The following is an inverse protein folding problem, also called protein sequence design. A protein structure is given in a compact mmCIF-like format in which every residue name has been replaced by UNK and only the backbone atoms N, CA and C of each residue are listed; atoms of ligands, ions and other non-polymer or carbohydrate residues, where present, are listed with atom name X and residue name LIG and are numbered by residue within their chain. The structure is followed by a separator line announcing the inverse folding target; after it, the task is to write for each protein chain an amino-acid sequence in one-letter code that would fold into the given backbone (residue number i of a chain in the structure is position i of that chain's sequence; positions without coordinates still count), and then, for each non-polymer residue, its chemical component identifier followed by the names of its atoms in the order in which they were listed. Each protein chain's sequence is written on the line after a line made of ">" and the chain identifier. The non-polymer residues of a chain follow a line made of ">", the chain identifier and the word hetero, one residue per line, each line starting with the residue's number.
data_IF_082318533705
#
_entry.id   IF_082318533705
#
_cell.length_a   1.000
_cell.length_b   1.000
_cell.length_c   1.000
_cell.angle_alpha   90.00
_cell.angle_beta   90.00
_cell.angle_gamma   90.00
#
_symmetry.space_group_name_H-M   'P 1'
#
loop_
_entity.id
_entity.type
_entity.pdbx_description
1 polymer ?
#
# COMPACT_ATOMS: atom_id res chain seq x y z
N UNK A 1 16.72 2.27 -38.69
CA UNK A 1 17.65 2.54 -38.50
C UNK A 1 18.07 4.30 -37.49
N UNK A 2 17.25 4.98 -37.63
CA UNK A 2 17.17 6.07 -36.25
C UNK A 2 16.07 5.88 -34.96
N UNK A 3 15.53 4.98 -35.26
CA UNK A 3 14.61 4.51 -33.94
C UNK A 3 15.00 4.08 -33.35
N UNK A 4 16.03 2.83 -33.46
CA UNK A 4 16.97 2.11 -32.58
C UNK A 4 17.79 2.32 -31.93
N UNK A 5 18.24 3.42 -32.41
CA UNK A 5 19.78 4.68 -31.94
C UNK A 5 19.55 4.84 -30.83
N UNK A 6 18.27 5.75 -31.02
CA UNK A 6 17.36 6.82 -29.86
C UNK A 6 17.08 6.02 -28.51
N UNK A 7 16.55 4.91 -28.77
CA UNK A 7 15.66 3.95 -27.91
C UNK A 7 17.09 3.77 -26.95
N UNK A 8 18.38 2.84 -27.56
CA UNK A 8 19.62 2.64 -27.08
C UNK A 8 20.10 3.74 -26.20
N UNK A 9 20.38 4.70 -26.61
CA UNK A 9 20.36 6.10 -26.20
C UNK A 9 19.60 7.03 -24.45
N UNK A 10 18.21 6.67 -24.86
CA UNK A 10 17.30 7.15 -23.91
C UNK A 10 17.91 5.78 -22.93
N UNK A 11 17.67 4.38 -22.95
CA UNK A 11 17.78 3.29 -22.14
C UNK A 11 19.17 3.26 -21.43
N UNK A 12 20.50 4.08 -21.93
CA UNK A 12 21.40 4.14 -21.25
C UNK A 12 21.48 5.05 -20.09
N UNK A 13 20.96 6.33 -20.56
CA UNK A 13 20.22 7.39 -19.53
C UNK A 13 19.69 6.95 -19.06
N UNK A 14 18.41 6.09 -18.69
CA UNK A 14 17.81 5.89 -17.62
C UNK A 14 18.92 4.92 -16.41
N UNK A 15 19.63 4.09 -17.00
CA UNK A 15 20.59 3.08 -16.06
C UNK A 15 21.33 4.01 -15.33
N UNK A 16 21.48 5.20 -15.85
CA UNK A 16 22.43 5.61 -15.18
C UNK A 16 22.18 6.60 -14.11
N UNK A 17 20.51 7.23 -14.78
CA UNK A 17 19.75 7.87 -13.34
C UNK A 17 19.62 7.35 -12.37
N UNK A 18 19.12 5.50 -12.35
CA UNK A 18 18.83 4.62 -11.26
C UNK A 18 20.20 4.84 -10.52
N UNK A 19 21.43 4.12 -11.50
CA UNK A 19 22.74 4.20 -10.92
C UNK A 19 23.41 5.62 -9.72
N UNK A 20 23.05 7.09 -10.57
CA UNK A 20 22.66 8.02 -9.64
C UNK A 20 21.45 8.19 -8.37
N UNK A 21 20.39 7.56 -8.34
CA UNK A 21 19.62 7.39 -7.40
C UNK A 21 20.02 6.44 -6.02
N UNK A 22 20.74 5.13 -6.54
CA UNK A 22 21.20 4.20 -5.86
C UNK A 22 22.74 5.08 -5.02
N UNK A 23 23.12 5.82 -5.36
CA UNK A 23 24.23 6.54 -4.69
C UNK A 23 24.02 7.53 -3.73
N UNK A 24 22.89 8.00 -3.95
CA UNK A 24 22.24 9.29 -3.44
C UNK A 24 21.00 8.57 -2.48
N UNK A 25 20.29 7.74 -2.39
CA UNK A 25 19.45 7.15 -1.51
C UNK A 25 19.57 6.00 -0.86
N UNK A 26 20.92 5.24 -1.09
CA UNK A 26 21.75 4.32 0.05
C UNK A 26 21.75 5.06 1.15
N UNK A 27 22.16 6.46 0.83
CA UNK A 27 22.85 7.41 2.60
C UNK A 27 21.77 7.93 3.42
N UNK A 28 20.17 7.41 2.73
CA UNK A 28 18.80 7.48 3.53
C UNK A 28 18.67 6.10 4.79
N UNK A 29 19.00 6.62 5.78
CA UNK A 29 18.42 5.67 6.92
C UNK A 29 17.01 5.59 7.08
N UNK A 30 16.83 6.72 7.07
CA UNK A 30 15.40 6.29 7.81
C UNK A 30 14.20 7.34 6.99
N UNK A 31 12.74 6.63 6.59
CA UNK A 31 11.74 7.17 6.20
C UNK A 31 11.49 6.90 4.61
N UNK A 32 10.72 8.03 3.67
CA UNK A 32 10.57 7.39 2.83
C UNK A 32 10.61 8.97 1.92
N UNK A 33 10.32 9.83 2.35
CA UNK A 33 10.11 11.46 2.00
C UNK A 33 10.42 11.93 0.93
N UNK A 34 11.79 11.10 0.72
CA UNK A 34 12.89 12.37 -0.46
C UNK A 34 12.30 11.06 -1.49
N UNK A 35 12.51 10.09 -1.53
CA UNK A 35 12.05 8.72 -2.39
C UNK A 35 10.67 9.49 -3.29
N UNK A 36 9.32 9.29 -1.98
CA UNK A 36 8.34 9.59 -2.56
C UNK A 36 8.34 11.20 -2.99
N UNK A 37 8.94 12.50 -2.96
CA UNK A 37 9.85 13.55 -3.72
C UNK A 37 9.68 13.53 -4.67
N UNK A 38 11.03 12.93 -5.04
CA UNK A 38 11.60 12.29 -6.46
C UNK A 38 10.64 11.66 -7.43
N UNK A 39 9.45 10.68 -6.95
CA UNK A 39 8.99 9.87 -7.81
C UNK A 39 8.18 10.53 -8.29
N UNK A 40 7.68 11.81 -7.32
CA UNK A 40 6.31 12.51 -7.78
C UNK A 40 7.18 13.33 -8.60
N UNK A 41 8.27 14.11 -8.62
CA UNK A 41 8.77 14.85 -9.60
C UNK A 41 9.30 14.56 -11.07
N UNK A 42 9.42 12.85 -10.94
CA UNK A 42 9.79 12.14 -11.90
C UNK A 42 8.44 12.06 -13.02
N UNK A 43 7.23 11.22 -12.04
CA UNK A 43 6.01 11.06 -12.70
C UNK A 43 5.67 12.20 -13.15
N UNK A 44 5.55 13.84 -12.84
CA UNK A 44 5.28 14.96 -13.19
C UNK A 44 6.01 15.73 -14.60
N UNK A 45 7.08 15.15 -14.77
CA UNK A 45 8.52 15.33 -15.51
C UNK A 45 8.36 14.71 -16.93
N UNK A 46 8.48 13.49 -16.93
CA UNK A 46 7.97 12.55 -18.18
C UNK A 46 6.49 11.79 -18.26
N UNK A 47 5.97 11.52 -19.40
CA UNK A 47 5.37 10.46 -19.36
C UNK A 47 4.93 9.31 -19.11
N UNK A 48 4.23 9.09 -19.19
CA UNK A 48 3.29 7.58 -18.62
C UNK A 48 4.14 6.48 -18.80
N UNK A 49 4.95 6.32 -20.15
CA UNK A 49 5.59 5.19 -20.23
C UNK A 49 7.14 5.18 -20.20
N UNK A 50 7.20 6.48 -20.09
CA UNK A 50 8.71 7.06 -19.52
C UNK A 50 8.66 6.37 -18.24
N UNK A 51 7.91 6.79 -17.78
CA UNK A 51 7.53 6.60 -16.20
C UNK A 51 7.40 4.82 -15.59
N UNK A 52 6.66 4.26 -16.34
CA UNK A 52 6.67 3.05 -16.27
C UNK A 52 7.91 2.49 -16.51
N UNK A 53 8.63 2.46 -17.47
CA UNK A 53 10.54 2.04 -18.07
C UNK A 53 11.08 2.51 -16.39
N UNK A 54 11.11 3.50 -16.24
CA UNK A 54 11.75 4.57 -15.25
C UNK A 54 11.21 3.25 -13.87
N UNK A 55 10.10 3.09 -13.51
CA UNK A 55 9.23 1.76 -12.13
C UNK A 55 9.53 0.94 -12.26
N UNK A 56 9.88 -0.07 -13.22
CA UNK A 56 10.44 -1.45 -13.47
C UNK A 56 11.99 -1.22 -12.89
N UNK A 57 12.08 -0.22 -13.89
CA UNK A 57 13.93 -0.37 -13.83
C UNK A 57 14.86 0.00 -12.53
N UNK A 58 13.75 1.15 -11.28
CA UNK A 58 14.35 1.29 -10.06
C UNK A 58 13.45 0.43 -9.46
N UNK A 59 12.74 -0.70 -9.57
CA UNK A 59 12.15 -1.49 -8.79
C UNK A 59 13.26 -3.05 -8.73
N UNK A 60 14.05 -3.25 -9.90
CA UNK A 60 15.09 -4.58 -9.96
C UNK A 60 16.43 -3.88 -9.09
N UNK A 61 16.61 -2.79 -8.31
CA UNK A 61 17.81 -2.19 -7.78
C UNK A 61 17.85 -3.44 -6.34
N UNK A 62 19.22 -3.57 -6.28
CA UNK A 62 19.24 -4.15 -4.80
C UNK A 62 19.75 -3.18 -4.01
N UNK A 63 19.21 -1.95 -4.00
CA UNK A 63 19.00 -0.72 -3.00
C UNK A 63 17.67 -0.81 -2.54
N UNK A 64 17.13 -1.07 -1.34
CA UNK A 64 15.84 -1.11 -1.02
C UNK A 64 15.53 0.20 -1.52
N UNK A 65 15.91 1.33 -0.89
CA UNK A 65 15.21 2.73 -1.07
C UNK A 65 14.80 3.15 -2.71
N UNK A 66 15.41 2.33 -3.53
CA UNK A 66 15.48 2.65 -4.92
C UNK A 66 14.14 1.71 -5.32
N UNK A 67 14.01 0.74 -4.77
CA UNK A 67 13.07 0.08 -4.60
C UNK A 67 11.33 0.70 -4.57
N UNK A 68 11.95 1.30 -3.20
CA UNK A 68 10.40 2.23 -2.68
C UNK A 68 10.12 3.59 -3.81
N UNK A 69 10.98 4.04 -4.13
CA UNK A 69 10.90 4.97 -4.92
C UNK A 69 10.10 4.48 -6.38
N UNK A 70 10.57 2.97 -6.94
CA UNK A 70 10.07 2.71 -7.99
C UNK A 70 8.50 2.22 -7.37
N UNK A 71 7.98 2.11 -6.45
CA UNK A 71 6.66 1.55 -5.89
C UNK A 71 5.87 3.09 -6.06
N UNK A 72 6.47 4.11 -5.55
CA UNK A 72 5.33 4.97 -5.34
C UNK A 72 5.41 5.40 -6.80
N UNK A 73 6.11 5.27 -8.12
CA UNK A 73 6.11 5.28 -9.35
C UNK A 73 4.80 4.17 -9.77
N UNK A 74 5.14 3.54 -8.92
CA UNK A 74 3.60 2.27 -9.58
C UNK A 74 2.16 3.10 -8.90
N UNK A 75 2.54 3.50 -7.71
CA UNK A 75 0.98 4.03 -7.16
C UNK A 75 0.43 5.07 -8.38
N UNK A 76 1.27 6.46 -8.76
CA UNK A 76 1.21 7.27 -9.41
C UNK A 76 0.81 6.54 -10.79
N UNK A 77 0.90 5.42 -11.03
CA UNK A 77 0.76 4.44 -12.59
C UNK A 77 -0.39 3.87 -12.69
N UNK A 78 -0.82 3.59 -11.56
CA UNK A 78 -2.08 2.57 -10.80
C UNK A 78 -3.33 2.08 -11.71
N UNK A 79 -3.63 3.35 -12.49
CA UNK A 79 -4.60 3.15 -13.22
C UNK A 79 -4.53 2.28 -15.00
N UNK A 80 -2.86 1.69 -14.74
CA UNK A 80 -2.70 0.44 -15.62
C UNK A 80 -2.68 -0.55 -14.86
N UNK A 81 -3.24 -1.59 -15.61
CA UNK A 81 -4.16 -3.03 -14.84
C UNK A 81 -2.56 -3.68 -14.28
N UNK A 82 -1.88 -3.62 -15.72
CA UNK A 82 -0.46 -4.82 -15.50
C UNK A 82 0.11 -4.29 -14.16
N UNK A 83 0.12 -2.80 -13.96
CA UNK A 83 1.12 -2.34 -12.74
C UNK A 83 0.39 -2.83 -11.60
N UNK A 84 -1.06 -2.98 -11.51
CA UNK A 84 -1.58 -3.15 -10.22
C UNK A 84 -1.24 -4.29 -9.73
N UNK A 85 -1.51 -5.22 -11.06
CA UNK A 85 -1.64 -6.88 -10.60
C UNK A 85 -0.21 -7.02 -10.13
N UNK A 86 0.79 -6.26 -10.98
CA UNK A 86 2.92 -6.53 -10.40
C UNK A 86 2.61 -6.51 -8.90
N UNK A 87 1.79 -4.79 -9.02
CA UNK A 87 1.92 -4.81 -7.13
C UNK A 87 1.45 -5.71 -6.36
N UNK A 88 0.48 -6.03 -6.53
CA UNK A 88 0.04 -7.32 -5.58
C UNK A 88 0.16 -8.79 -5.75
N UNK A 89 0.86 -9.00 -7.02
CA UNK A 89 1.67 -9.99 -7.09
C UNK A 89 3.56 -10.41 -7.04
N UNK A 90 3.89 -8.94 -7.16
CA UNK A 90 5.66 -9.06 -7.00
C UNK A 90 5.86 -8.23 -5.92
N UNK A 91 5.24 -7.23 -5.65
CA UNK A 91 5.80 -5.85 -4.75
C UNK A 91 5.59 -6.55 -3.24
N UNK A 92 4.41 -6.89 -3.32
CA UNK A 92 4.04 -7.67 -2.07
C UNK A 92 4.90 -8.78 -1.36
N UNK A 93 5.82 -9.46 -2.39
CA UNK A 93 6.33 -10.50 -1.54
C UNK A 93 8.13 -9.79 -1.28
N UNK A 94 8.55 -8.13 -1.86
CA UNK A 94 9.27 -8.34 -1.47
C UNK A 94 10.06 -8.14 -0.03
N UNK A 95 11.56 -8.51 0.22
CA UNK A 95 11.71 -8.97 1.40
C UNK A 95 12.24 -7.99 2.06
N UNK A 96 11.69 -6.94 1.91
CA UNK A 96 12.17 -5.40 2.74
C UNK A 96 10.82 -4.91 3.22
N UNK A 97 10.83 -4.98 4.63
CA UNK A 97 9.27 -4.32 4.77
C UNK A 97 9.20 -2.78 4.65
N UNK A 98 10.24 -2.18 4.61
CA UNK A 98 9.78 -0.51 4.07
C UNK A 98 9.28 -0.54 2.68
N UNK A 99 9.56 -1.37 1.62
CA UNK A 99 9.21 -1.86 0.59
C UNK A 99 7.30 -1.91 0.91
N UNK A 100 7.38 -2.83 1.66
CA UNK A 100 5.76 -3.26 1.81
C UNK A 100 5.18 -1.90 2.39
N UNK A 101 5.46 -1.03 3.29
CA UNK A 101 4.41 -0.12 3.39
C UNK A 101 4.75 0.85 2.14
N UNK A 102 5.57 0.81 1.61
CA UNK A 102 5.58 2.06 0.36
C UNK A 102 4.36 1.13 -0.24
N UNK A 103 3.94 0.01 -0.25
CA UNK A 103 3.00 -0.04 -1.45
C UNK A 103 1.87 -0.36 -0.53
N UNK A 104 1.53 -0.20 0.76
CA UNK A 104 0.13 0.34 1.43
C UNK A 104 -0.16 1.64 0.78
N UNK A 105 0.95 2.72 0.74
CA UNK A 105 0.71 3.88 -0.07
C UNK A 105 0.22 4.07 -1.55
N UNK A 106 0.72 3.12 -2.37
CA UNK A 106 0.50 2.81 -3.78
C UNK A 106 -0.68 2.67 -3.77
N UNK A 107 -1.53 1.30 -3.04
CA UNK A 107 -2.79 1.28 -2.68
C UNK A 107 -3.47 2.17 -2.77
N UNK A 108 -3.41 3.15 -1.60
CA UNK A 108 -3.84 3.85 -1.46
C UNK A 108 -4.13 4.93 -2.42
N UNK A 109 -3.43 5.56 -3.32
CA UNK A 109 -3.13 5.78 -4.09
C UNK A 109 -3.95 5.90 -5.24
N UNK A 110 -4.00 4.50 -5.79
CA UNK A 110 -4.79 3.66 -6.08
C UNK A 110 -6.15 3.83 -6.18
N UNK A 111 -6.49 4.00 -4.74
CA UNK A 111 -8.26 3.73 -4.54
C UNK A 111 -8.61 5.34 -4.65
N UNK A 112 -7.58 6.52 -4.09
CA UNK A 112 -8.10 8.03 -4.33
C UNK A 112 -8.11 8.32 -6.34
N UNK A 113 -7.52 7.68 -6.90
CA UNK A 113 -7.50 7.79 -8.13
C UNK A 113 -8.41 7.52 -9.02
N UNK A 114 -8.93 5.88 -8.65
CA UNK A 114 -10.21 5.24 -8.92
C UNK A 114 -11.48 5.32 -8.37
N UNK A 115 -11.38 6.31 -7.32
CA UNK A 115 -12.79 6.71 -6.18
C UNK A 115 -12.46 5.54 -5.31
N UNK A 116 -12.87 5.54 -4.09
CA UNK A 116 -12.94 4.29 -3.19
C UNK A 116 -13.73 3.55 -3.06
N UNK A 117 -15.05 4.27 -3.08
CA UNK A 117 -16.52 3.54 -4.08
C UNK A 117 -16.15 2.63 -5.24
N UNK A 118 -15.77 3.11 -6.28
CA UNK A 118 -15.38 2.40 -7.51
C UNK A 118 -14.60 1.21 -7.16
N UNK A 119 -13.31 1.22 -6.23
CA UNK A 119 -12.39 0.22 -6.01
C UNK A 119 -12.30 -0.80 -5.08
N UNK A 120 -13.78 -0.76 -4.58
CA UNK A 120 -14.43 -1.94 -3.58
C UNK A 120 -14.17 -3.08 -3.89
N UNK A 121 -14.27 -3.41 -5.52
CA UNK A 121 -14.12 -5.27 -6.09
C UNK A 121 -12.69 -5.04 -5.52
N UNK A 122 -11.75 -4.45 -5.53
CA UNK A 122 -10.29 -4.28 -5.89
C UNK A 122 -9.88 -4.74 -4.23
N UNK A 123 -10.41 -3.57 -3.39
CA UNK A 123 -10.42 -3.54 -1.98
C UNK A 123 -10.40 -5.36 -1.54
N UNK A 124 -11.69 -5.63 -1.99
CA UNK A 124 -11.97 -7.30 -1.31
C UNK A 124 -11.71 -8.06 -2.06
N UNK A 125 -11.28 -8.51 -3.27
CA UNK A 125 -9.76 -9.00 -3.77
C UNK A 125 -8.75 -9.03 -3.31
N UNK A 126 -7.93 -7.98 -2.74
CA UNK A 126 -6.80 -7.87 -1.49
C UNK A 126 -6.86 -8.04 -0.53
N UNK A 127 -7.81 -8.05 -0.07
CA UNK A 127 -7.98 -8.79 1.41
C UNK A 127 -8.41 -9.89 1.52
N UNK A 128 -8.69 -10.49 0.49
CA UNK A 128 -9.02 -12.07 0.21
C UNK A 128 -7.50 -12.56 -0.63
N UNK A 129 -6.39 -11.85 -0.59
CA UNK A 129 -5.34 -12.71 -1.54
C UNK A 129 -4.48 -13.77 -0.33
N UNK A 130 -4.01 -14.41 -0.62
CA UNK A 130 -3.69 -15.57 -0.05
C UNK A 130 -2.26 -14.73 0.96
N UNK A 131 -1.90 -14.04 -0.13
CA UNK A 131 -0.33 -13.33 0.65
C UNK A 131 -0.86 -12.69 1.68
N UNK A 132 -0.27 -12.29 2.86
CA UNK A 132 -0.78 -11.60 3.97
C UNK A 132 0.03 -9.95 4.22
N UNK A 133 0.60 -9.79 2.95
CA UNK A 133 1.15 -8.35 2.69
C UNK A 133 0.50 -7.56 2.08
N UNK A 134 0.03 -8.46 1.26
CA UNK A 134 -1.55 -7.78 0.18
C UNK A 134 -2.49 -7.63 0.52
N UNK A 135 -2.89 -8.14 1.86
CA UNK A 135 -3.70 -7.72 2.86
C UNK A 135 -3.85 -6.99 3.37
N UNK A 136 -2.34 -7.04 4.18
CA UNK A 136 -1.78 -5.74 5.16
C UNK A 136 -1.75 -4.62 3.96
N UNK A 137 -1.28 -4.44 3.13
CA UNK A 137 -1.34 -2.94 2.27
C UNK A 137 -2.68 -2.70 2.02
N UNK A 138 -3.66 -3.32 1.78
CA UNK A 138 -4.92 -2.41 1.99
C UNK A 138 -5.18 -2.27 3.28
N UNK A 139 -5.28 -2.85 4.30
CA UNK A 139 -5.35 -2.62 5.77
C UNK A 139 -4.45 -1.42 6.32
N UNK A 140 -3.58 -1.15 6.07
CA UNK A 140 -2.44 -0.17 5.76
C UNK A 140 -2.31 0.72 5.38
N UNK A 141 -2.97 0.47 4.18
CA UNK A 141 -2.95 1.85 2.90
C UNK A 141 -4.22 2.61 3.40
N UNK A 142 -5.49 2.01 3.36
CA UNK A 142 -6.42 2.64 3.72
C UNK A 142 -6.67 3.23 4.93
N UNK A 143 -5.91 3.19 6.21
CA UNK A 143 -5.85 3.92 7.52
C UNK A 143 -5.56 5.02 7.57
N UNK A 144 -6.68 6.09 8.22
CA UNK A 144 -7.37 5.64 8.54
C UNK A 144 -8.57 5.80 8.08
N UNK A 145 -9.31 4.56 8.09
CA UNK A 145 -10.59 3.98 6.46
C UNK A 145 -11.68 5.27 6.85
N UNK A 146 -12.07 5.69 7.89
CA UNK A 146 -13.19 6.80 7.90
C UNK A 146 -12.61 8.22 7.73
N UNK A 147 -11.42 8.33 7.41
CA UNK A 147 -10.93 9.56 7.07
C UNK A 147 -10.80 9.53 5.34
N UNK A 148 -10.75 8.33 4.66
CA UNK A 148 -11.63 8.55 3.15
C UNK A 148 -12.94 8.80 3.42
N UNK A 149 -12.77 9.58 1.98
CA UNK A 149 -14.47 9.92 1.48
C UNK A 149 -15.54 9.02 1.36
N UNK A 150 -15.19 7.94 0.91
CA UNK A 150 -16.32 6.59 1.02
C UNK A 150 -16.75 6.26 2.38
N UNK A 151 -15.54 5.92 2.74
CA UNK A 151 -15.75 5.04 4.13
C UNK A 151 -16.17 6.42 5.42
N UNK A 152 -15.83 7.55 5.07
CA UNK A 152 -16.62 8.34 5.73
C UNK A 152 -18.14 8.82 6.31
N UNK A 153 -18.52 8.73 5.28
CA UNK A 153 -19.98 8.37 5.12
C UNK A 153 -20.69 7.08 5.26
N UNK A 154 -19.70 5.97 5.14
CA UNK A 154 -20.38 4.41 4.98
C UNK A 154 -19.30 3.83 6.27
N UNK A 155 -19.23 4.44 7.29
CA UNK A 155 -17.94 3.77 8.39
C UNK A 155 -18.46 2.11 8.69
N UNK A 156 -19.91 1.77 8.35
CA UNK A 156 -19.83 0.06 8.42
C UNK A 156 -19.28 -0.75 7.33
N UNK A 157 -19.18 -0.20 6.39
CA UNK A 157 -18.36 -0.49 4.89
C UNK A 157 -17.13 -0.85 5.47
N UNK A 158 -16.32 0.08 6.28
CA UNK A 158 -14.87 -0.11 7.04
C UNK A 158 -14.83 -1.40 7.83
N UNK A 159 -15.71 -1.07 8.76
CA UNK A 159 -15.33 -1.89 10.02
C UNK A 159 -15.70 -3.54 9.53
N UNK A 160 -16.69 -3.80 8.47
CA UNK A 160 -16.75 -5.08 8.43
C UNK A 160 -16.15 -5.71 7.37
N UNK A 161 -15.27 -4.66 6.25
CA UNK A 161 -14.24 -5.52 5.84
C UNK A 161 -12.95 -6.01 6.37
N UNK A 162 -12.34 -5.02 7.56
CA UNK A 162 -11.35 -4.41 8.74
C UNK A 162 -11.52 -5.89 9.44
N UNK A 163 -12.80 -6.10 9.84
CA UNK A 163 -13.30 -7.47 11.09
C UNK A 163 -13.25 -8.20 10.69
N UNK A 164 -13.76 -8.34 9.35
CA UNK A 164 -13.50 -10.11 8.40
C UNK A 164 -11.90 -11.07 8.77
N UNK A 165 -11.06 -10.02 8.94
CA UNK A 165 -9.79 -10.67 8.93
C UNK A 165 -9.69 -10.67 10.50
N UNK A 166 -10.41 -10.40 11.47
CA UNK A 166 -9.99 -10.88 13.36
C UNK A 166 -9.09 -12.18 13.25
N UNK A 167 -9.50 -13.46 12.70
CA UNK A 167 -9.04 -14.51 12.42
C UNK A 167 -7.85 -15.17 11.94
N UNK A 168 -7.20 -13.79 11.02
CA UNK A 168 -5.96 -13.70 9.77
C UNK A 168 -4.84 -14.59 10.65
N UNK A 169 -4.45 -15.42 9.67
CA UNK A 169 -3.56 -16.89 9.89
C UNK A 169 -2.12 -15.31 10.74
N UNK A 170 -1.92 -14.95 9.67
CA UNK A 170 -0.80 -13.60 9.82
C UNK A 170 -0.75 -12.83 10.79
N UNK A 171 0.03 -12.65 11.88
CA UNK A 171 0.09 -12.05 12.92
C UNK A 171 -0.20 -10.16 12.86
N UNK A 172 0.88 -10.07 11.67
CA UNK A 172 1.09 -8.54 11.07
C UNK A 172 -0.48 -8.03 10.70
N UNK A 173 -1.18 -9.00 9.75
CA UNK A 173 -2.80 -8.73 9.24
C UNK A 173 -3.22 -8.03 10.61
N UNK A 174 -3.32 -9.06 11.84
CA UNK A 174 -4.21 -9.43 13.03
C UNK A 174 -3.76 -7.92 13.65
N UNK A 175 -2.31 -7.48 13.83
CA UNK A 175 -2.35 -6.05 14.28
C UNK A 175 -2.98 -5.20 13.43
N UNK A 176 -2.63 -4.81 12.24
CA UNK A 176 -2.63 -3.93 11.11
C UNK A 176 -4.60 -3.76 11.71
N UNK A 177 -5.18 -5.07 11.91
CA UNK A 177 -6.94 -4.94 12.03
C UNK A 177 -7.48 -4.49 13.41
N UNK A 178 -6.47 -4.99 13.95
CA UNK A 178 -6.86 -4.49 15.20
C UNK A 178 -6.46 -2.69 15.72
N UNK A 179 -5.44 -1.90 15.07
CA UNK A 179 -4.77 -0.78 15.21
C UNK A 179 -5.78 -0.13 14.09
N UNK A 180 -6.54 -0.46 12.75
CA UNK A 180 -7.30 0.38 12.17
C UNK A 180 -8.73 0.44 12.70
N UNK A 181 -9.11 -0.81 13.28
CA UNK A 181 -10.38 -0.71 14.25
C UNK A 181 -10.34 0.55 15.33
N UNK A 182 -9.64 0.47 16.01
CA UNK A 182 -8.70 1.57 17.24
C UNK A 182 -8.68 2.90 16.85
N UNK A 183 -8.22 2.85 15.34
CA UNK A 183 -8.32 3.82 14.94
C UNK A 183 -9.76 4.66 14.75
N UNK A 184 -10.54 4.03 14.00
CA UNK A 184 -11.82 4.05 13.56
C UNK A 184 -12.78 4.41 15.04
N UNK A 185 -12.77 3.76 16.31
CA UNK A 185 -13.16 3.97 17.50
C UNK A 185 -12.85 5.64 18.22
N UNK A 186 -12.35 5.77 17.47
CA UNK A 186 -11.85 7.49 17.81
C UNK A 186 -13.00 8.63 17.66
N UNK A 187 -13.23 8.02 16.37
CA UNK A 187 -14.41 8.74 15.53
C UNK A 187 -15.98 7.61 16.38
N UNK A 188 -15.99 6.83 16.27
CA UNK A 188 -17.78 6.08 15.87
C UNK A 188 -17.26 4.70 17.04
N UNK A 189 -16.91 5.44 18.16
CA UNK A 189 -16.91 4.53 19.40
C UNK A 189 -18.10 3.12 19.59
N UNK A 190 -19.30 3.57 18.98
CA UNK A 190 -20.47 2.61 19.64
C UNK A 190 -20.19 2.14 17.99
N UNK A 191 -19.79 1.69 17.00
CA UNK A 191 -20.01 1.39 16.12
C UNK A 191 -19.15 0.19 16.37
N UNK A 192 -18.01 0.44 16.24
CA UNK A 192 -17.03 -0.58 16.90
C UNK A 192 -16.96 -1.33 18.55
N UNK A 193 -17.95 -0.79 19.12
CA UNK A 193 -18.28 -1.13 20.25
C UNK A 193 -19.00 -2.22 19.54
N UNK A 194 -20.92 -2.47 19.20
CA UNK A 194 -21.65 -3.15 18.24
C UNK A 194 -20.87 -4.19 17.93
N UNK A 195 -19.81 -4.12 17.08
CA UNK A 195 -18.92 -4.63 16.09
C UNK A 195 -18.15 -5.87 17.02
N UNK A 196 -17.19 -5.33 18.34
CA UNK A 196 -16.63 -6.27 19.35
C UNK A 196 -17.52 -7.43 20.39
N UNK A 197 -19.06 -6.52 20.34
CA UNK A 197 -20.02 -6.99 20.97
C UNK A 197 -20.30 -8.68 20.72
N UNK A 198 -20.19 -8.81 19.23
CA UNK A 198 -20.25 -10.11 18.48
C UNK A 198 -19.37 -10.78 18.58
N UNK A 199 -18.10 -10.89 18.98
CA UNK A 199 -17.33 -11.69 18.72
C UNK A 199 -17.42 -12.69 19.73
N UNK A 200 -16.90 -13.78 19.32
CA UNK A 200 -16.72 -14.79 20.25
C UNK A 200 -14.77 -14.85 20.39
N UNK A 201 -14.60 -14.46 21.84
CA UNK A 201 -13.25 -14.40 22.71
C UNK A 201 -12.49 -15.77 22.57
N UNK A 202 -12.90 -16.98 22.50
CA UNK A 202 -12.24 -18.25 23.12
C UNK A 202 -11.22 -18.24 22.30
N UNK A 203 -11.20 -17.87 20.48
CA UNK A 203 -9.61 -17.72 19.77
C UNK A 203 -8.95 -16.64 20.44
N UNK A 204 -7.41 -17.39 20.68
CA UNK A 204 -6.66 -16.24 20.36
C UNK A 204 -5.79 -15.19 19.91
N UNK A 205 -6.45 -15.67 18.34
CA UNK A 205 -6.46 -14.81 17.51
C UNK A 205 -7.56 -13.18 17.62
N UNK A 206 -8.69 -13.81 17.77
CA UNK A 206 -9.51 -12.74 18.22
C UNK A 206 -9.42 -12.10 19.52
N UNK A 207 -8.67 -12.40 20.53
CA UNK A 207 -8.24 -11.58 21.94
C UNK A 207 -7.70 -10.95 21.35
N UNK A 208 -6.04 -11.01 20.61
CA UNK A 208 -5.48 -10.36 20.20
C UNK A 208 -5.94 -9.18 19.38
N UNK A 209 -6.74 -9.06 18.62
CA UNK A 209 -7.08 -8.00 17.83
C UNK A 209 -8.15 -7.44 18.65
N UNK A 210 -8.92 -7.89 19.23
CA UNK A 210 -10.16 -7.62 20.41
C UNK A 210 -9.29 -6.28 21.40
N UNK A 211 -8.18 -6.76 22.09
CA UNK A 211 -7.52 -6.49 22.83
C UNK A 211 -6.81 -5.18 22.17
N UNK A 212 -6.66 -4.74 21.15
CA UNK A 212 -6.27 -3.51 20.35
C UNK A 212 -6.92 -2.79 20.15
N UNK A 213 -7.90 -3.34 19.37
CA UNK A 213 -9.43 -2.49 18.73
C UNK A 213 -10.22 -1.85 19.98
N UNK A 214 -10.57 -2.67 21.05
CA UNK A 214 -10.92 -2.15 22.27
C UNK A 214 -9.82 -1.02 23.07
N UNK A 215 -9.15 -0.80 22.88
CA UNK A 215 -8.01 0.08 23.70
C UNK A 215 -8.39 1.58 24.28
N UNK A 216 -9.66 1.94 23.53
CA UNK A 216 -9.74 3.24 23.35
C UNK A 216 -11.57 3.34 23.95
N UNK A 217 -12.21 2.73 23.91
CA UNK A 217 -13.95 2.34 23.94
C UNK A 217 -13.65 1.86 25.62
N UNK A 218 -12.76 0.94 26.43
CA UNK A 218 -12.80 0.72 27.35
C UNK A 218 -12.50 1.68 28.70
#
# INVERSE_FOLDING_TARGET
>A
MISEDRYARRRCCLKEYIVGLEKEFSLIENGFKEEEKRAFADYKFNDNEQSKKLAFLAYKSNVYQVRMYGVFLFGYLSSDEEILIFMRDEVSKDSNWRVQEVLAKAFDEFCKKTGYENALSIIDEWLQNSNPNTRRAVTEGLRIWTSRPYFKENPNEAIERIANLKEDASEYVRKSVGNALRDISKKFPELIQIELDRWNLESKEIKQVYKLASKLII
#
